data_IF_718700248629
#
_entry.id   IF_718700248629
#
_cell.length_a   1.000
_cell.length_b   1.000
_cell.length_c   1.000
_cell.angle_alpha   90.00
_cell.angle_beta   90.00
_cell.angle_gamma   90.00
#
_symmetry.space_group_name_H-M   'P 1'
#
loop_
_entity.id
_entity.type
_entity.pdbx_description
1 polymer ?
#
# COMPACT_ATOMS: atom_id res chain seq x y z
N UNK A 1 17.49 3.41 -3.61
CA UNK A 1 17.06 3.35 -4.59
C UNK A 1 15.65 3.22 -4.73
N UNK A 2 14.56 4.21 -5.32
CA UNK A 2 13.41 4.24 -5.59
C UNK A 2 13.48 3.62 -6.66
N UNK A 3 12.07 2.72 -7.51
CA UNK A 3 11.50 1.81 -7.86
C UNK A 3 10.16 2.64 -8.98
N UNK A 4 10.15 3.39 -9.41
CA UNK A 4 8.54 3.47 -10.15
C UNK A 4 8.24 2.70 -11.22
N UNK A 5 6.67 1.94 -10.79
CA UNK A 5 6.36 1.33 -12.32
C UNK A 5 4.92 2.40 -12.84
N UNK A 6 5.39 2.70 -14.37
CA UNK A 6 4.00 3.11 -14.41
C UNK A 6 3.07 1.95 -16.00
N UNK A 7 3.17 0.56 -15.69
CA UNK A 7 2.31 -0.12 -16.37
C UNK A 7 0.83 -0.02 -16.38
N UNK A 8 0.30 0.75 -15.56
CA UNK A 8 -1.09 0.71 -15.34
C UNK A 8 -1.73 -0.61 -14.55
N UNK A 9 -2.74 -0.80 -14.35
CA UNK A 9 -3.45 -2.00 -12.99
C UNK A 9 -4.64 -2.50 -13.93
N UNK A 10 -4.66 -4.03 -13.92
CA UNK A 10 -3.64 -4.76 -12.81
C UNK A 10 -2.19 -5.51 -13.04
N UNK A 11 -1.50 -4.81 -14.35
CA UNK A 11 -0.46 -5.20 -15.18
C UNK A 11 0.65 -4.63 -14.29
N UNK A 12 0.58 -4.09 -13.49
CA UNK A 12 1.58 -2.84 -12.40
C UNK A 12 2.06 -4.11 -11.62
N UNK A 13 0.74 -4.56 -10.75
CA UNK A 13 0.78 -5.41 -9.52
C UNK A 13 1.56 -6.07 -9.93
N UNK A 14 1.15 -7.60 -10.95
CA UNK A 14 1.55 -8.78 -11.44
C UNK A 14 3.17 -8.55 -11.59
N UNK A 15 3.51 -7.46 -12.18
CA UNK A 15 4.70 -7.17 -12.33
C UNK A 15 5.80 -6.86 -11.36
N UNK A 16 5.24 -6.26 -10.76
CA UNK A 16 5.87 -5.84 -9.37
C UNK A 16 6.17 -7.35 -8.27
N UNK A 17 4.92 -7.72 -8.73
CA UNK A 17 4.71 -8.90 -7.61
C UNK A 17 6.11 -9.91 -8.26
N UNK A 18 6.51 -10.56 -9.64
CA UNK A 18 7.38 -11.45 -10.29
C UNK A 18 8.13 -10.90 -9.82
N UNK A 19 8.71 -9.80 -10.26
CA UNK A 19 10.41 -8.82 -10.17
C UNK A 19 10.76 -8.62 -8.75
N UNK A 20 10.18 -8.20 -8.12
CA UNK A 20 9.97 -7.78 -6.72
C UNK A 20 11.33 -8.60 -6.00
N UNK A 21 11.62 -9.92 -6.16
CA UNK A 21 12.79 -10.59 -5.33
C UNK A 21 14.12 -10.69 -5.98
N UNK A 22 13.93 -10.23 -7.13
CA UNK A 22 14.93 -10.14 -8.18
C UNK A 22 15.60 -8.65 -8.02
N UNK A 23 14.76 -7.58 -7.87
CA UNK A 23 15.04 -6.40 -7.54
C UNK A 23 15.44 -5.89 -6.45
N UNK A 24 16.82 -5.45 -6.39
CA UNK A 24 17.20 -4.85 -5.29
C UNK A 24 17.26 -3.79 -5.10
N UNK A 25 15.77 -2.83 -5.13
CA UNK A 25 15.57 -1.91 -4.52
C UNK A 25 14.81 -2.05 -3.58
N UNK A 26 14.96 -0.97 -2.99
CA UNK A 26 14.60 -0.47 -1.33
C UNK A 26 13.12 -0.38 -1.06
N UNK A 27 12.28 0.39 -2.28
CA UNK A 27 10.84 1.15 -2.22
C UNK A 27 10.65 0.61 -3.77
N UNK A 28 9.36 -0.15 -4.33
CA UNK A 28 9.03 -0.30 -5.52
C UNK A 28 7.51 0.31 -5.39
N UNK A 29 6.90 1.10 -6.15
CA UNK A 29 5.51 1.55 -6.26
C UNK A 29 4.99 1.94 -7.71
N UNK A 30 4.34 0.96 -7.32
CA UNK A 30 3.15 1.45 -8.92
C UNK A 30 2.73 2.85 -8.92
N UNK A 31 2.78 3.54 -10.10
CA UNK A 31 2.45 4.92 -10.37
C UNK A 31 1.67 4.60 -10.91
N UNK A 32 0.78 4.00 -11.46
CA UNK A 32 -0.16 4.09 -12.54
C UNK A 32 0.14 5.17 -13.99
N UNK A 33 -1.21 5.60 -14.12
CA UNK A 33 -0.97 6.73 -15.32
C UNK A 33 -0.78 8.32 -14.82
N UNK A 34 -0.09 8.39 -13.40
CA UNK A 34 0.16 9.47 -13.10
C UNK A 34 1.36 10.53 -13.79
N UNK A 35 1.88 9.31 -14.28
CA UNK A 35 3.33 10.04 -15.17
C UNK A 35 2.78 10.55 -16.55
N UNK A 36 1.67 9.67 -17.33
CA UNK A 36 1.27 10.44 -18.14
C UNK A 36 0.35 11.34 -18.18
N UNK A 37 -0.01 12.29 -17.15
CA UNK A 37 -0.67 13.62 -16.20
C UNK A 37 0.62 14.40 -16.60
N UNK A 38 1.85 13.84 -15.55
CA UNK A 38 2.93 14.96 -15.40
C UNK A 38 3.43 15.29 -17.35
N UNK A 39 4.01 13.57 -17.89
CA UNK A 39 4.65 14.07 -19.42
C UNK A 39 3.18 14.63 -20.19
N UNK A 40 2.48 15.46 -19.71
CA UNK A 40 0.93 16.18 -21.04
C UNK A 40 0.53 15.33 -21.26
N UNK A 41 0.76 13.80 -21.54
CA UNK A 41 -0.23 13.22 -22.36
C UNK A 41 -1.82 13.00 -22.13
N UNK A 42 -2.34 13.37 -20.73
CA UNK A 42 -3.43 13.01 -20.49
C UNK A 42 -3.82 14.07 -19.80
N UNK A 43 -4.76 14.92 -20.42
CA UNK A 43 -5.08 16.29 -19.88
C UNK A 43 -6.02 15.70 -18.17
N UNK A 44 -5.55 16.73 -17.23
CA UNK A 44 -6.32 16.23 -16.39
C UNK A 44 -8.04 17.36 -16.15
N UNK A 45 -8.65 16.84 -15.20
CA UNK A 45 -9.90 17.38 -15.27
C UNK A 45 -10.05 18.82 -14.63
N UNK A 46 -10.78 19.49 -15.51
CA UNK A 46 -10.65 20.66 -15.31
C UNK A 46 -10.87 20.88 -13.91
N UNK A 47 -10.29 22.55 -13.25
CA UNK A 47 -10.44 22.85 -11.81
C UNK A 47 -11.96 22.78 -11.32
N UNK A 48 -12.89 23.01 -12.20
CA UNK A 48 -14.22 23.00 -11.20
C UNK A 48 -14.39 21.46 -10.57
N UNK A 49 -14.43 20.75 -11.43
CA UNK A 49 -13.89 19.35 -11.03
C UNK A 49 -13.36 19.23 -9.79
N UNK A 50 -11.96 19.04 -10.18
CA UNK A 50 -11.27 19.14 -8.87
C UNK A 50 -11.75 19.44 -7.49
N UNK A 51 -12.11 20.94 -7.79
CA UNK A 51 -12.96 21.48 -6.71
C UNK A 51 -13.71 21.24 -5.94
N UNK A 52 -14.33 20.16 -6.57
CA UNK A 52 -16.20 19.59 -6.01
C UNK A 52 -15.39 18.02 -6.32
N UNK A 53 -14.41 18.05 -5.98
CA UNK A 53 -13.98 16.32 -5.50
C UNK A 53 -14.87 15.37 -6.59
N UNK A 54 -14.86 15.71 -8.29
CA UNK A 54 -15.87 15.02 -9.48
C UNK A 54 -14.91 14.76 -10.35
N UNK A 55 -13.88 14.86 -9.62
CA UNK A 55 -12.80 14.11 -10.61
C UNK A 55 -12.53 12.62 -11.05
N UNK A 56 -12.89 11.87 -10.46
CA UNK A 56 -13.52 10.43 -10.80
C UNK A 56 -14.35 10.56 -11.95
N UNK A 57 -15.57 11.33 -11.89
CA UNK A 57 -16.63 11.23 -12.28
C UNK A 57 -16.65 11.78 -13.86
N UNK A 58 -15.49 12.53 -14.00
CA UNK A 58 -15.17 13.25 -15.31
C UNK A 58 -14.52 12.17 -15.73
N UNK A 59 -13.49 11.54 -15.45
CA UNK A 59 -12.77 10.29 -15.76
C UNK A 59 -13.58 9.10 -16.69
N UNK A 60 -14.78 8.78 -15.42
CA UNK A 60 -16.05 7.84 -15.95
C UNK A 60 -16.60 8.54 -17.16
N UNK A 61 -16.74 9.76 -17.20
CA UNK A 61 -17.52 10.03 -18.53
C UNK A 61 -16.59 10.29 -19.73
N UNK A 62 -15.34 10.49 -19.02
CA UNK A 62 -14.32 10.79 -20.65
C UNK A 62 -13.78 9.23 -21.33
N UNK A 63 -14.41 7.86 -20.24
CA UNK A 63 -14.14 6.72 -20.64
C UNK A 63 -15.19 5.77 -20.76
N UNK A 64 -16.35 5.95 -21.55
CA UNK A 64 -17.36 4.96 -21.16
C UNK A 64 -17.08 3.63 -21.32
N UNK A 65 -15.94 2.82 -22.06
CA UNK A 65 -15.90 1.45 -22.05
C UNK A 65 -15.45 1.59 -20.74
N UNK A 66 -14.87 1.89 -19.76
CA UNK A 66 -14.42 1.69 -18.36
C UNK A 66 -15.66 1.31 -17.10
N UNK A 67 -16.88 2.27 -17.54
CA UNK A 67 -18.52 2.05 -17.03
C UNK A 67 -18.66 1.05 -16.01
N UNK A 68 -18.43 0.04 -17.31
CA UNK A 68 -18.66 -1.41 -17.07
C UNK A 68 -17.72 -2.18 -15.34
N UNK A 69 -16.83 -1.60 -15.65
CA UNK A 69 -15.69 -2.10 -14.14
C UNK A 69 -16.43 -1.34 -12.86
N UNK A 70 -17.11 -0.08 -12.64
CA UNK A 70 -17.33 0.80 -12.19
C UNK A 70 -18.84 0.49 -11.28
N UNK A 71 -19.62 -0.11 -12.01
CA UNK A 71 -21.18 -0.24 -11.68
C UNK A 71 -20.87 -0.99 -10.31
N UNK A 72 -19.58 -1.77 -9.58
CA UNK A 72 -19.34 -1.79 -8.14
C UNK A 72 -19.64 -0.79 -6.99
N UNK A 73 -18.94 0.31 -7.46
CA UNK A 73 -19.01 1.77 -6.99
C UNK A 73 -20.58 2.36 -6.24
N UNK A 74 -21.72 2.21 -7.22
CA UNK A 74 -23.02 2.62 -6.75
C UNK A 74 -23.81 1.42 -6.05
N UNK A 75 -23.60 0.09 -5.41
CA UNK A 75 -23.80 -0.84 -5.33
C UNK A 75 -23.17 -0.69 -4.41
N UNK A 76 -21.75 -0.18 -3.77
CA UNK A 76 -21.21 -0.26 -2.87
C UNK A 76 -21.85 0.75 -1.66
N UNK A 77 -21.85 2.08 -2.34
CA UNK A 77 -22.69 3.08 -1.97
C UNK A 77 -24.03 2.96 -1.00
N UNK A 78 -24.43 2.03 -1.99
CA UNK A 78 -25.96 1.32 -1.32
C UNK A 78 -25.99 0.90 -0.66
N UNK A 79 -25.05 -0.10 -0.59
CA UNK A 79 -24.84 -1.12 0.80
C UNK A 79 -24.47 -0.27 1.92
N UNK A 80 -23.59 0.83 2.00
CA UNK A 80 -23.32 1.50 3.20
C UNK A 80 -24.50 2.61 3.61
N UNK A 81 -25.18 3.16 2.49
CA UNK A 81 -26.05 3.80 2.82
C UNK A 81 -27.49 2.86 4.00
N UNK A 82 -27.41 1.77 3.31
CA UNK A 82 -28.03 0.71 4.04
C UNK A 82 -28.07 0.27 5.28
N UNK A 83 -26.60 0.38 5.55
CA UNK A 83 -26.14 -0.08 6.41
C UNK A 83 -25.94 1.17 7.89
N UNK A 84 -25.79 2.15 7.02
CA UNK A 84 -26.04 3.65 8.45
C UNK A 84 -27.23 3.32 9.00
N UNK A 85 -28.74 2.95 7.97
CA UNK A 85 -30.10 3.14 8.49
C UNK A 85 -29.99 1.58 9.21
N UNK A 86 -29.41 0.57 8.96
CA UNK A 86 -29.53 -0.27 9.68
C UNK A 86 -28.08 -0.62 11.39
N UNK A 87 -28.29 0.17 12.45
CA UNK A 87 -27.40 0.52 13.41
C UNK A 87 -27.19 -0.81 13.96
N UNK A 88 -25.99 -1.66 13.39
CA UNK A 88 -25.35 -2.38 13.59
C UNK A 88 -24.13 -1.98 14.85
N UNK A 89 -24.23 -2.44 15.82
CA UNK A 89 -22.91 -1.93 16.53
C UNK A 89 -21.97 -3.17 16.06
N UNK A 90 -20.89 -2.45 15.22
CA UNK A 90 -19.67 -2.80 14.67
C UNK A 90 -18.98 -3.05 16.55
N UNK A 91 -19.03 -4.14 16.73
CA UNK A 91 -18.17 -4.35 17.98
C UNK A 91 -16.64 -4.86 17.34
N UNK A 92 -16.36 -3.68 17.90
CA UNK A 92 -14.50 -3.62 17.11
C UNK A 92 -13.86 -5.02 18.03
N UNK A 93 -12.98 -6.06 17.04
CA UNK A 93 -12.53 -6.74 17.40
C UNK A 93 -11.10 -6.24 18.26
N UNK A 94 -11.24 -6.40 19.59
CA UNK A 94 -10.13 -5.77 20.36
C UNK A 94 -8.54 -6.82 20.03
N UNK A 95 -7.90 -5.85 18.95
CA UNK A 95 -6.44 -6.17 19.06
C UNK A 95 -5.92 -6.25 20.14
N UNK A 96 -5.37 -7.02 20.96
CA UNK A 96 -4.30 -6.97 22.08
C UNK A 96 -3.44 -7.00 21.64
N UNK A 97 -2.34 -6.20 21.21
CA UNK A 97 -1.04 -5.93 20.82
C UNK A 97 -0.85 -6.92 21.81
N UNK A 98 0.12 -8.21 21.95
CA UNK A 98 0.39 -8.48 23.19
C UNK A 98 2.54 -7.47 23.07
N UNK A 99 2.20 -6.60 24.53
CA UNK A 99 3.24 -5.86 24.54
C UNK A 99 4.41 -7.10 25.26
N UNK A 100 4.92 -7.58 24.55
CA UNK A 100 6.46 -8.56 24.30
C UNK A 100 7.66 -7.09 25.56
N UNK A 101 7.27 -6.96 26.59
CA UNK A 101 8.52 -6.80 27.94
C UNK A 101 9.29 -7.44 27.50
N UNK A 102 10.22 -6.71 26.59
CA UNK A 102 12.32 -7.00 26.40
C UNK A 102 12.34 -7.59 27.36
N UNK A 103 12.41 -8.26 28.10
CA UNK A 103 13.57 -8.26 29.64
C UNK A 103 14.90 -8.21 29.32
N UNK A 104 15.47 -7.68 29.24
CA UNK A 104 17.51 -7.45 29.20
C UNK A 104 17.55 -8.35 29.86
N UNK A 105 17.74 -9.50 29.90
CA UNK A 105 18.53 -10.70 30.25
C UNK A 105 20.10 -10.56 29.96
N UNK A 106 20.85 -9.96 30.61
CA UNK A 106 22.22 -9.87 30.69
C UNK A 106 23.16 -10.39 31.91
N UNK A 107 22.88 -10.99 32.31
CA UNK A 107 23.73 -12.29 33.23
C UNK A 107 25.12 -12.82 32.45
N UNK A 108 26.01 -12.11 33.37
CA UNK A 108 27.28 -12.39 33.33
C UNK A 108 27.78 -13.83 33.20
N UNK A 109 29.15 -13.95 32.85
CA UNK A 109 30.09 -15.24 33.22
C UNK A 109 30.14 -16.53 32.45
N UNK A 110 32.10 -16.56 32.43
CA UNK A 110 32.51 -17.74 31.49
C UNK A 110 33.98 -17.18 30.74
N UNK A 111 34.90 -17.04 31.59
CA UNK A 111 36.31 -17.82 32.04
C UNK A 111 36.73 -18.51 31.08
N UNK A 112 37.65 -18.58 30.12
CA UNK A 112 38.84 -19.76 29.44
C UNK A 112 39.86 -19.06 29.80
N UNK A 113 40.70 -19.89 30.43
CA UNK A 113 42.14 -19.82 30.99
C UNK A 113 43.52 -19.66 30.52
N UNK A 114 43.89 -19.05 30.76
CA UNK A 114 45.45 -18.42 31.07
C UNK A 114 46.40 -20.05 31.68
N UNK A 115 46.70 -20.84 30.99
CA UNK A 115 48.00 -21.82 31.57
C UNK A 115 49.32 -21.05 30.70
N UNK A 116 49.93 -21.35 31.97
CA UNK A 116 51.54 -21.20 31.61
C UNK A 116 52.12 -22.43 30.67
N UNK A 117 53.16 -22.04 30.26
CA UNK A 117 54.02 -22.84 30.44
C UNK A 117 55.56 -22.52 29.01
N UNK A 118 56.27 -22.72 29.20
CA UNK A 118 57.74 -22.39 28.71
C UNK A 118 58.86 -21.31 28.88
N UNK A 119 59.58 -20.65 29.66
CA UNK A 119 60.49 -21.42 29.73
C UNK A 119 61.51 -21.74 28.54
N UNK A 120 62.63 -21.26 28.51
CA UNK A 120 64.06 -21.13 27.31
C UNK A 120 64.42 -19.81 27.37
#
# INVERSE_FOLDING_TARGET
DLLFVALGSPKQEVWIARYLPELKVKVCQGVGGTFDVIAGRVKRAPLLFRAIHLEWFYRLLSQPSRIFRQTALPMFAYQVLKSKFTRRSVQQPTFSVPTASVSRSRSDSGKSDHQSEKAA
#
